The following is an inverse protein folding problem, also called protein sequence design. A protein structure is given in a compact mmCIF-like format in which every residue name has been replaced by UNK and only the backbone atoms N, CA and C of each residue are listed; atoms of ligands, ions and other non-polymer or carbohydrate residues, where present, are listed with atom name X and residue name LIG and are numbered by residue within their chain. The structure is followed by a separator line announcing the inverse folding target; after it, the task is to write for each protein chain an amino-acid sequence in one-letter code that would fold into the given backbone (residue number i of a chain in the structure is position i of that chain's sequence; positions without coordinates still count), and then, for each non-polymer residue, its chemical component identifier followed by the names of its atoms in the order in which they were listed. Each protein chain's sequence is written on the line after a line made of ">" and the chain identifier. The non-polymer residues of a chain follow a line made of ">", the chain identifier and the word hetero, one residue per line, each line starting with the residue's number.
data_IF_630474652423
#
_entry.id   IF_630474652423
#
_cell.length_a   1.000
_cell.length_b   1.000
_cell.length_c   1.000
_cell.angle_alpha   90.00
_cell.angle_beta   90.00
_cell.angle_gamma   90.00
#
_symmetry.space_group_name_H-M   'P 1'
#
loop_
_entity.id
_entity.type
_entity.pdbx_description
1 polymer ?
#
# COMPACT_ATOMS: atom_id res chain seq x y z
N UNK A 1 8.83 -21.29 10.82
CA UNK A 1 9.43 -19.85 9.72
C UNK A 1 10.42 -19.92 9.36
N UNK A 2 10.43 -19.64 8.06
CA UNK A 2 10.58 -20.00 6.67
C UNK A 2 12.00 -18.47 7.21
N UNK A 3 13.45 -19.07 6.99
CA UNK A 3 14.71 -18.36 7.21
C UNK A 3 14.42 -17.03 6.23
N UNK A 4 14.47 -15.65 6.82
CA UNK A 4 14.07 -14.47 6.06
C UNK A 4 15.13 -14.69 4.26
N UNK A 5 16.50 -15.37 4.74
CA UNK A 5 17.38 -15.54 3.61
C UNK A 5 16.75 -16.45 2.63
N UNK A 6 16.03 -17.53 3.18
CA UNK A 6 15.76 -18.49 2.19
C UNK A 6 14.41 -17.58 0.98
N UNK A 7 13.37 -16.82 1.54
CA UNK A 7 12.50 -15.97 0.92
C UNK A 7 13.38 -15.14 0.03
N UNK A 8 13.74 -14.49 0.46
CA UNK A 8 14.83 -13.77 -0.74
C UNK A 8 15.63 -14.49 -1.91
N UNK A 9 16.21 -15.66 -1.30
CA UNK A 9 16.92 -16.42 -2.69
C UNK A 9 16.22 -17.07 -3.04
N UNK A 10 14.68 -17.41 -2.96
CA UNK A 10 13.68 -17.92 -3.62
C UNK A 10 12.91 -16.70 -4.77
N UNK A 11 12.79 -15.39 -4.23
CA UNK A 11 12.25 -14.60 -4.88
C UNK A 11 13.45 -13.94 -5.76
N UNK A 12 14.80 -13.70 -5.22
CA UNK A 12 15.53 -13.28 -6.26
C UNK A 12 15.96 -14.71 -7.34
N UNK A 13 15.64 -15.56 -7.83
CA UNK A 13 15.55 -16.96 -8.51
C UNK A 13 14.43 -16.55 -9.18
N UNK A 14 13.15 -16.01 -9.16
CA UNK A 14 12.27 -16.10 -9.32
C UNK A 14 11.32 -17.64 -9.53
N UNK A 15 11.33 -17.79 -8.49
CA UNK A 15 11.06 -19.29 -8.05
C UNK A 15 9.63 -19.11 -8.24
N UNK A 16 9.08 -20.19 -8.98
CA UNK A 16 7.07 -19.97 -10.23
C UNK A 16 6.45 -20.08 -8.53
N UNK A 17 5.59 -19.17 -8.22
CA UNK A 17 4.53 -18.98 -7.29
C UNK A 17 4.95 -18.48 -5.73
N UNK A 18 6.14 -18.06 -5.92
CA UNK A 18 6.69 -17.14 -5.34
C UNK A 18 6.08 -16.64 -4.18
N UNK A 19 5.55 -15.90 -5.41
CA UNK A 19 4.14 -14.54 -4.53
C UNK A 19 3.07 -15.32 -4.16
N UNK A 20 2.19 -16.14 -4.63
CA UNK A 20 1.26 -16.64 -4.35
C UNK A 20 1.48 -17.77 -3.05
N UNK A 21 2.62 -17.76 -3.05
CA UNK A 21 3.02 -19.27 -1.44
C UNK A 21 3.02 -18.35 -0.24
N UNK A 22 2.93 -16.60 -0.52
CA UNK A 22 3.35 -15.36 0.34
C UNK A 22 2.05 -14.81 0.36
N UNK A 23 1.16 -15.99 0.35
CA UNK A 23 -0.48 -15.17 1.14
C UNK A 23 -1.08 -14.36 2.49
N UNK A 24 -1.79 -13.47 2.40
CA UNK A 24 -2.03 -12.72 3.77
C UNK A 24 -1.97 -13.45 4.82
N UNK A 25 -2.12 -14.67 5.17
CA UNK A 25 -1.97 -15.75 6.64
C UNK A 25 -0.30 -15.10 6.61
N UNK A 26 0.51 -15.64 5.78
CA UNK A 26 1.88 -15.58 6.02
C UNK A 26 2.50 -14.27 6.28
N UNK A 27 2.10 -13.63 5.62
CA UNK A 27 2.30 -12.03 5.69
C UNK A 27 1.85 -11.52 7.20
N UNK A 28 1.05 -11.95 7.63
CA UNK A 28 0.76 -11.50 9.08
C UNK A 28 1.23 -12.29 10.11
N UNK A 29 1.76 -13.70 9.91
CA UNK A 29 2.63 -14.45 10.77
C UNK A 29 4.02 -14.19 10.88
N UNK A 30 4.53 -13.03 9.58
CA UNK A 30 5.66 -12.96 9.40
C UNK A 30 5.65 -11.25 9.71
N UNK A 31 4.45 -10.62 10.39
CA UNK A 31 4.41 -9.29 11.75
C UNK A 31 3.68 -8.03 10.47
N UNK A 32 3.65 -8.23 9.15
CA UNK A 32 2.82 -7.72 8.25
C UNK A 32 1.36 -7.76 8.46
N UNK A 33 0.94 -6.74 9.11
CA UNK A 33 -0.78 -7.07 9.56
C UNK A 33 -1.38 -6.49 8.59
N UNK A 34 -3.05 -6.76 8.98
CA UNK A 34 -3.55 -6.18 7.92
C UNK A 34 -3.12 -4.55 7.50
N UNK A 35 -3.76 -3.52 8.55
CA UNK A 35 -2.90 -2.26 8.89
C UNK A 35 -1.74 -1.44 8.04
N UNK A 36 -0.76 -2.84 7.99
CA UNK A 36 0.83 -2.18 7.74
C UNK A 36 0.61 -2.64 6.15
N UNK A 37 -0.38 -4.03 5.88
CA UNK A 37 -0.41 -4.55 4.33
C UNK A 37 -1.24 -3.24 3.77
N UNK A 38 -2.60 -2.38 4.60
CA UNK A 38 -3.00 -1.62 3.43
C UNK A 38 -2.27 -0.58 3.36
N UNK A 39 -1.01 0.34 4.37
CA UNK A 39 -0.28 1.47 4.06
C UNK A 39 0.83 0.43 3.07
N UNK A 40 1.07 -0.16 3.03
CA UNK A 40 2.34 -0.79 2.01
C UNK A 40 1.98 -0.63 0.45
N UNK A 41 0.65 -1.32 0.35
CA UNK A 41 -0.01 -1.05 -1.11
C UNK A 41 -0.89 -0.13 -1.30
N UNK A 42 -0.88 0.46 -0.82
CA UNK A 42 -1.29 2.05 -1.17
C UNK A 42 -0.40 2.88 -1.15
N UNK A 43 1.18 2.88 -0.08
CA UNK A 43 2.55 3.46 -0.60
C UNK A 43 2.85 3.51 -2.21
N UNK A 44 2.67 1.61 -2.17
CA UNK A 44 3.21 1.29 -3.88
C UNK A 44 2.34 1.84 -4.59
N UNK A 45 0.93 2.16 -4.82
CA UNK A 45 0.55 2.55 -5.53
C UNK A 45 0.75 4.10 -5.94
N UNK A 46 1.13 4.86 -4.63
CA UNK A 46 1.56 6.13 -4.94
C UNK A 46 3.13 6.06 -5.60
N UNK A 47 3.67 5.36 -5.60
CA UNK A 47 4.93 5.35 -6.03
C UNK A 47 4.72 5.17 -7.50
N UNK A 48 4.01 4.40 -8.00
CA UNK A 48 4.09 3.56 -9.54
C UNK A 48 2.90 4.62 -10.05
N UNK A 49 2.05 4.94 -9.35
CA UNK A 49 0.96 6.42 -9.79
C UNK A 49 -0.39 5.13 -10.58
N UNK A 50 -0.92 4.62 -9.81
CA UNK A 50 -2.17 3.86 -9.85
C UNK A 50 -3.61 4.87 -10.83
N UNK A 51 -4.18 4.16 -11.25
CA UNK A 51 -5.50 4.57 -11.64
C UNK A 51 -6.39 5.12 -10.40
N UNK A 52 -7.23 6.14 -10.63
CA UNK A 52 -8.52 6.56 -9.35
C UNK A 52 -9.15 5.19 -8.93
N UNK A 53 -9.27 4.13 -9.47
CA UNK A 53 -9.89 3.05 -9.10
C UNK A 53 -9.26 2.26 -8.04
N UNK A 54 -7.72 2.42 -8.71
CA UNK A 54 -7.21 1.46 -7.57
C UNK A 54 -6.97 2.23 -6.83
N UNK A 55 -6.75 3.62 -6.10
CA UNK A 55 -6.77 4.46 -5.14
C UNK A 55 -8.06 4.40 -3.71
N UNK A 56 -9.25 3.92 -5.01
CA UNK A 56 -10.74 3.83 -4.16
C UNK A 56 -10.70 2.23 -3.45
N UNK A 57 -10.30 1.89 -4.16
CA UNK A 57 -10.11 0.00 -3.76
C UNK A 57 -8.90 0.16 -2.72
N UNK A 58 -7.90 0.39 -2.49
CA UNK A 58 -6.58 0.34 -1.46
C UNK A 58 -7.28 1.54 -0.71
N UNK A 59 -7.51 2.12 -0.69
CA UNK A 59 -8.48 3.11 0.55
C UNK A 59 -9.15 2.49 1.62
N UNK A 60 -10.51 1.67 0.54
CA UNK A 60 -11.25 0.80 1.50
C UNK A 60 -10.63 -0.08 1.76
N UNK A 61 -9.62 -0.54 1.60
CA UNK A 61 -8.78 -2.00 1.81
C UNK A 61 -7.81 -1.08 3.60
N UNK A 62 -7.84 -0.36 3.56
CA UNK A 62 -6.90 0.86 4.67
C UNK A 62 -8.02 1.20 5.44
N UNK A 63 -9.34 1.68 5.17
CA UNK A 63 -10.74 1.96 6.39
C UNK A 63 -10.96 0.68 6.91
N UNK A 64 -11.20 -0.58 5.95
CA UNK A 64 -11.55 -1.81 6.06
C UNK A 64 -10.18 -2.73 7.41
N UNK A 65 -9.40 -2.08 7.47
CA UNK A 65 -8.17 -2.27 8.31
C UNK A 65 -8.41 -2.03 9.49
N UNK A 66 -8.87 -0.53 9.72
CA UNK A 66 -9.14 0.63 10.93
C UNK A 66 -8.32 1.43 11.04
N UNK A 67 -7.52 1.71 9.14
CA UNK A 67 -7.09 2.94 9.64
C UNK A 67 -7.99 4.56 9.40
N UNK A 68 -7.01 5.29 10.22
CA UNK A 68 -7.79 6.70 10.16
C UNK A 68 -7.88 7.25 8.72
N UNK A 69 -8.48 8.09 8.47
CA UNK A 69 -8.47 9.47 7.47
C UNK A 69 -6.72 10.02 7.51
N UNK A 70 -6.71 10.30 8.52
CA UNK A 70 -5.73 10.99 8.75
C UNK A 70 -4.00 10.20 9.01
N UNK A 71 -4.54 8.52 9.10
CA UNK A 71 -3.38 8.07 8.76
C UNK A 71 -3.17 7.94 7.77
N UNK A 72 -4.27 7.38 6.71
CA UNK A 72 -4.11 6.82 4.97
C UNK A 72 -3.44 8.66 4.76
N UNK A 73 -3.60 9.80 4.70
CA UNK A 73 -2.99 11.10 4.22
C UNK A 73 -1.98 10.92 4.36
N UNK A 74 -1.36 10.97 5.80
CA UNK A 74 0.05 11.12 6.21
C UNK A 74 0.98 9.98 5.28
N UNK A 75 0.50 8.98 4.31
CA UNK A 75 1.00 8.30 3.39
C UNK A 75 1.64 9.39 2.56
N UNK A 76 1.07 10.00 2.28
CA UNK A 76 1.13 11.06 0.58
C UNK A 76 2.40 11.89 1.39
N UNK A 77 2.88 12.64 2.97
CA UNK A 77 3.70 13.48 3.66
C UNK A 77 4.74 12.49 3.27
N UNK A 78 4.52 11.39 4.13
CA UNK A 78 5.52 10.26 4.31
C UNK A 78 6.76 9.82 3.12
N UNK A 79 5.95 10.02 1.80
CA UNK A 79 6.57 9.88 0.47
C UNK A 79 6.73 10.67 -0.14
N UNK A 80 6.42 12.00 0.78
CA UNK A 80 6.93 13.08 -0.41
C UNK A 80 8.64 13.11 -0.61
N UNK A 81 9.96 12.68 0.26
CA UNK A 81 10.90 12.88 0.27
C UNK A 81 11.29 11.72 -0.54
N UNK A 82 10.59 10.59 -0.89
CA UNK A 82 11.04 9.05 -1.69
C UNK A 82 10.29 9.52 -2.99
N UNK A 83 9.64 9.58 -3.16
CA UNK A 83 8.77 9.57 -4.81
C UNK A 83 8.75 11.18 -5.40
N UNK A 84 9.16 12.05 -4.40
CA UNK A 84 8.91 13.49 -4.80
C UNK A 84 7.76 14.42 -4.59
N UNK A 85 7.72 15.39 -4.13
CA UNK A 85 6.16 16.37 -4.00
C UNK A 85 5.80 16.27 -5.09
N UNK A 86 6.09 16.30 -6.48
CA UNK A 86 4.68 16.36 -7.05
C UNK A 86 4.02 15.03 -7.58
N UNK A 87 4.52 14.21 -6.90
CA UNK A 87 3.49 12.71 -7.45
C UNK A 87 3.09 12.38 -5.93
N UNK A 88 3.64 12.86 -4.92
CA UNK A 88 2.58 12.83 -3.78
C UNK A 88 1.23 13.91 -4.12
N UNK A 89 1.68 14.83 -4.56
CA UNK A 89 0.41 16.00 -4.36
C UNK A 89 -0.34 15.51 -5.77
N UNK A 90 -0.16 14.89 -6.65
CA UNK A 90 -0.85 14.32 -8.09
C UNK A 90 -1.79 12.92 -7.14
N UNK A 91 -1.20 12.52 -6.56
CA UNK A 91 -1.85 11.20 -5.74
C UNK A 91 -2.94 12.05 -4.73
N UNK A 92 -3.19 12.62 -4.14
CA UNK A 92 -4.07 13.36 -3.02
C UNK A 92 -5.32 13.70 -3.56
N UNK A 93 -5.92 14.11 -4.59
CA UNK A 93 -6.97 14.00 -5.15
C UNK A 93 -8.20 12.67 -5.31
N UNK A 94 -7.22 11.84 -5.95
CA UNK A 94 -7.42 10.30 -5.71
C UNK A 94 -7.98 9.63 -4.72
N UNK A 95 -7.06 10.19 -3.41
CA UNK A 95 -7.02 9.49 -2.11
C UNK A 95 -8.29 10.49 -1.62
N UNK A 96 -8.35 11.75 -2.07
CA UNK A 96 -9.79 12.49 -0.91
C UNK A 96 -10.83 11.47 -1.64
N UNK A 97 -11.13 11.36 -2.87
CA UNK A 97 -12.18 10.79 -3.66
C UNK A 97 -12.53 9.08 -2.79
N UNK A 98 -11.37 8.45 -2.66
CA UNK A 98 -11.21 7.38 -1.68
C UNK A 98 -11.95 7.44 -0.18
N UNK A 99 -11.51 8.43 0.58
CA UNK A 99 -12.05 8.88 1.67
C UNK A 99 -13.76 9.30 1.56
N UNK A 100 -13.79 9.26 -0.09
CA UNK A 100 -15.54 9.96 -0.10
C UNK A 100 -15.70 11.38 0.35
N UNK A 101 -14.15 11.98 -0.28
CA UNK A 101 -14.26 13.65 0.32
C UNK A 101 -13.77 14.18 -1.42
N UNK A 102 -14.62 15.08 -1.52
CA UNK A 102 -14.81 15.42 -3.03
C UNK A 102 -14.15 17.08 -2.56
N UNK A 103 -13.31 17.05 -3.35
CA UNK A 103 -12.24 18.36 -3.68
C UNK A 103 -12.38 19.57 -4.64
N UNK A 104 -13.66 19.58 -5.04
CA UNK A 104 -14.33 20.19 -6.51
C UNK A 104 -14.94 20.89 -5.85
N UNK A 105 -16.10 20.66 -4.14
CA UNK A 105 -17.32 21.44 -3.24
C UNK A 105 -16.19 22.95 -3.24
#
# INVERSE_FOLDING_TARGET
>A
MADYRSRLRRLAANEPGIIDDEGPAALSAAGLNDQSRALVRLAGLVAVGGSDASYAEQVDEAVSAGLTADAIVSVLFALGPIVGVPRAVSAAPSVARGLGYDLEE
#
